data_IF_923945062143
#
_entry.id   IF_923945062143
#
_cell.length_a   1.000
_cell.length_b   1.000
_cell.length_c   1.000
_cell.angle_alpha   90.00
_cell.angle_beta   90.00
_cell.angle_gamma   90.00
#
_symmetry.space_group_name_H-M   'P 1'
#
loop_
_entity.id
_entity.type
_entity.pdbx_description
1 polymer ?
#
# COMPACT_ATOMS: atom_id res chain seq x y z
N UNK A 1 7.54 -5.17 24.49
CA UNK A 1 6.86 -6.32 23.82
C UNK A 1 6.44 -5.89 22.10
N UNK A 2 6.34 -6.67 21.42
CA UNK A 2 5.29 -6.16 20.02
C UNK A 2 4.26 -6.73 19.57
N UNK A 3 3.29 -5.78 18.95
CA UNK A 3 2.20 -6.68 18.33
C UNK A 3 2.60 -6.72 16.91
N UNK A 4 1.52 -7.93 16.45
CA UNK A 4 1.67 -8.51 14.99
C UNK A 4 0.34 -7.67 14.76
N UNK A 5 -0.11 -7.12 13.62
CA UNK A 5 -1.42 -7.06 13.14
C UNK A 5 -1.52 -8.10 11.75
N UNK A 6 -2.30 -8.73 10.90
CA UNK A 6 -2.71 -9.47 9.93
C UNK A 6 -3.90 -8.84 9.15
N UNK A 7 -3.36 -8.15 7.70
CA UNK A 7 -4.31 -7.61 7.46
C UNK A 7 -3.59 -6.42 6.35
N UNK A 8 -4.59 -5.73 5.42
CA UNK A 8 -4.24 -4.70 5.05
C UNK A 8 -3.96 -3.42 5.82
N UNK A 9 -2.55 -3.29 5.49
CA UNK A 9 -2.05 -2.56 5.95
C UNK A 9 -2.69 -0.91 6.46
N UNK A 10 -3.25 -0.88 5.58
CA UNK A 10 -3.61 0.89 5.35
C UNK A 10 -5.11 0.73 6.04
N UNK A 11 -5.53 -0.22 6.02
CA UNK A 11 -6.98 -0.19 7.12
C UNK A 11 -6.17 -0.51 8.68
N UNK A 12 -5.11 -0.80 8.94
CA UNK A 12 -4.65 -1.47 10.15
C UNK A 12 -4.07 0.02 10.69
N UNK A 13 -3.43 0.66 10.02
CA UNK A 13 -2.79 1.90 9.70
C UNK A 13 -4.48 2.82 10.65
N UNK A 14 -5.11 3.12 9.71
CA UNK A 14 -6.24 3.67 10.11
C UNK A 14 -7.09 3.95 11.48
N UNK A 15 -7.22 2.38 11.53
CA UNK A 15 -8.46 1.81 12.71
C UNK A 15 -7.37 1.68 13.88
N UNK A 16 -6.26 1.30 14.05
CA UNK A 16 -5.31 0.78 15.52
C UNK A 16 -4.15 1.51 15.89
N UNK A 17 -3.75 2.55 14.66
CA UNK A 17 -2.25 3.41 14.97
C UNK A 17 -2.93 4.86 15.05
N UNK A 18 -2.32 5.79 16.13
CA UNK A 18 -2.65 6.94 16.69
C UNK A 18 -1.63 8.02 15.97
N UNK A 19 -2.03 9.10 15.74
CA UNK A 19 -1.17 9.71 15.51
C UNK A 19 0.31 10.05 16.07
N UNK A 20 1.56 10.40 15.64
CA UNK A 20 2.47 10.47 16.42
C UNK A 20 3.14 9.74 17.42
N UNK A 21 2.96 8.24 17.41
CA UNK A 21 3.13 7.23 18.26
C UNK A 21 4.13 5.86 18.04
N UNK A 22 4.98 6.58 16.87
CA UNK A 22 5.52 5.50 16.24
C UNK A 22 7.14 6.26 15.99
N UNK A 23 7.86 5.41 16.47
CA UNK A 23 9.72 5.95 16.28
C UNK A 23 10.49 6.34 14.79
N UNK A 24 10.13 4.65 14.58
CA UNK A 24 10.28 4.09 13.45
C UNK A 24 9.79 3.39 12.48
N UNK A 25 9.30 4.08 10.87
CA UNK A 25 8.72 2.57 9.77
C UNK A 25 10.07 2.17 9.17
N UNK A 26 9.81 1.26 8.59
CA UNK A 26 10.84 0.25 8.05
C UNK A 26 9.80 -0.44 7.32
N UNK A 27 9.94 -0.15 5.92
CA UNK A 27 9.17 -0.38 4.76
C UNK A 27 9.76 -1.30 3.35
N UNK A 28 9.45 -2.37 3.59
CA UNK A 28 9.86 -3.23 1.92
C UNK A 28 8.67 -3.67 1.60
N UNK A 29 7.98 -2.91 0.11
CA UNK A 29 6.99 -2.65 -0.67
C UNK A 29 7.02 -3.34 -2.00
N UNK A 30 5.85 -3.89 -2.40
CA UNK A 30 5.83 -4.14 -3.05
C UNK A 30 6.23 -3.65 -4.49
N UNK A 31 6.95 -4.02 -5.41
CA UNK A 31 7.87 -3.46 -6.31
C UNK A 31 6.73 -2.59 -8.60
N UNK A 32 5.74 -3.81 -8.07
CA UNK A 32 4.78 -3.90 -9.00
C UNK A 32 5.62 -5.01 -10.50
N UNK A 33 6.28 -5.71 -10.00
CA UNK A 33 6.75 -6.62 -10.88
C UNK A 33 5.85 -7.69 -11.33
N UNK A 34 4.50 -8.06 -11.37
CA UNK A 34 3.74 -9.10 -11.46
C UNK A 34 4.07 -10.30 -10.90
N UNK A 35 4.53 -10.25 -9.99
CA UNK A 35 4.46 -11.32 -8.91
C UNK A 35 4.07 -11.34 -7.51
N UNK A 36 3.10 -12.71 -7.58
CA UNK A 36 3.07 -12.56 -6.38
C UNK A 36 3.34 -13.79 -5.15
N UNK A 37 3.64 -12.84 -4.32
CA UNK A 37 4.55 -13.34 -3.02
C UNK A 37 4.15 -14.26 -1.99
N UNK A 38 2.77 -14.76 -2.05
CA UNK A 38 2.44 -15.83 -1.82
C UNK A 38 2.92 -17.43 -2.28
N UNK A 39 3.57 -16.82 -3.32
CA UNK A 39 4.10 -17.85 -4.54
C UNK A 39 5.68 -19.02 -3.88
N UNK A 40 5.98 -18.04 -2.76
CA UNK A 40 6.97 -18.99 -2.48
C UNK A 40 7.11 -20.20 -1.35
N UNK A 41 5.54 -20.23 -0.81
CA UNK A 41 5.32 -21.88 -0.57
C UNK A 41 4.65 -22.80 -0.99
N UNK A 42 5.62 -23.26 -1.31
CA UNK A 42 4.96 -24.40 -2.08
C UNK A 42 5.16 -25.99 -1.80
N UNK A 43 4.22 -26.82 -2.24
CA UNK A 43 3.86 -28.52 -1.39
C UNK A 43 5.58 -28.75 -2.62
N UNK A 44 5.64 -29.75 -2.20
CA UNK A 44 6.96 -30.77 -2.76
C UNK A 44 6.62 -31.30 -4.17
N UNK A 45 5.20 -31.33 -4.30
CA UNK A 45 4.66 -31.64 -6.23
C UNK A 45 5.06 -30.24 -6.82
N UNK A 46 5.18 -29.04 -6.41
CA UNK A 46 5.20 -27.74 -6.99
C UNK A 46 3.84 -27.09 -6.54
N UNK A 47 2.76 -28.01 -5.93
CA UNK A 47 1.72 -27.27 -5.66
C UNK A 47 1.54 -25.84 -4.54
N UNK A 48 0.79 -25.05 -4.60
CA UNK A 48 1.00 -24.18 -3.53
C UNK A 48 0.33 -24.91 -2.12
N UNK A 49 1.00 -24.76 -0.96
CA UNK A 49 1.02 -24.97 0.15
C UNK A 49 -0.34 -24.70 0.80
N UNK A 50 -1.37 -25.67 0.71
CA UNK A 50 -2.73 -26.19 1.61
C UNK A 50 -3.27 -24.89 2.49
N UNK A 51 -2.05 -24.71 3.63
CA UNK A 51 -2.02 -23.76 4.57
C UNK A 51 -1.82 -22.37 4.06
N UNK A 52 -0.94 -21.93 3.17
CA UNK A 52 -0.74 -20.87 2.78
C UNK A 52 -1.53 -19.95 2.57
N UNK A 53 -1.83 -19.02 3.41
CA UNK A 53 -2.61 -17.37 3.41
C UNK A 53 -2.23 -16.52 2.24
N UNK A 54 -2.43 -15.97 1.34
CA UNK A 54 -2.52 -15.09 0.43
C UNK A 54 -2.35 -13.75 0.84
N UNK A 55 -1.09 -13.20 1.07
CA UNK A 55 -0.65 -11.94 2.19
C UNK A 55 -1.06 -10.60 0.75
N UNK A 56 -0.21 -10.90 -0.25
CA UNK A 56 -0.57 -9.49 -1.09
C UNK A 56 -0.41 -10.35 -2.15
N UNK A 57 -0.80 -9.56 -3.51
CA UNK A 57 0.34 -9.40 -4.95
C UNK A 57 0.82 -8.40 -5.34
N UNK A 58 1.77 -8.33 -6.31
CA UNK A 58 2.79 -7.36 -6.36
C UNK A 58 2.18 -6.50 -7.40
N UNK A 59 1.48 -6.75 -8.15
CA UNK A 59 0.59 -5.73 -9.35
C UNK A 59 -0.55 -5.21 -8.78
N UNK A 60 -0.51 -3.88 -8.46
CA UNK A 60 -1.86 -3.33 -8.84
C UNK A 60 -2.68 -2.64 -10.28
N UNK A 61 -3.81 -2.88 -10.81
CA UNK A 61 -4.21 -2.65 -11.58
C UNK A 61 -4.95 -1.38 -11.66
N UNK A 62 -5.41 -0.47 -12.73
CA UNK A 62 -6.00 0.48 -12.43
C UNK A 62 -7.56 0.26 -12.79
N UNK A 63 -8.37 -0.21 -11.38
CA UNK A 63 -9.78 -0.83 -11.01
C UNK A 63 -10.58 0.35 -10.72
N UNK A 64 -11.76 -0.01 -10.12
CA UNK A 64 -12.53 0.94 -9.19
C UNK A 64 -11.96 0.92 -7.92
N UNK A 65 -11.64 0.46 -7.20
CA UNK A 65 -10.76 0.41 -6.21
C UNK A 65 -9.86 1.53 -6.13
N UNK A 66 -8.61 1.52 -7.21
CA UNK A 66 -7.71 2.65 -7.61
C UNK A 66 -8.31 3.80 -7.65
N UNK A 67 -9.21 3.83 -8.42
CA UNK A 67 -10.07 5.19 -8.81
C UNK A 67 -10.21 5.43 -7.68
N UNK A 68 -11.40 5.04 -6.56
CA UNK A 68 -11.69 5.72 -5.19
C UNK A 68 -10.56 6.05 -4.38
N UNK A 69 -9.23 5.09 -4.32
CA UNK A 69 -8.20 5.78 -3.24
C UNK A 69 -7.61 6.89 -4.11
N UNK A 70 -7.43 7.27 -5.56
CA UNK A 70 -7.14 8.11 -6.54
C UNK A 70 -8.06 9.47 -6.14
N UNK A 71 -9.02 9.54 -6.04
CA UNK A 71 -10.26 10.54 -5.53
C UNK A 71 -10.37 10.89 -4.03
N UNK A 72 -9.99 9.86 -3.09
CA UNK A 72 -9.62 10.25 -1.89
C UNK A 72 -8.45 10.95 -1.88
N UNK A 73 -7.32 10.80 -2.16
CA UNK A 73 -6.09 11.12 -2.13
C UNK A 73 -5.99 13.17 -2.58
N UNK A 74 -6.89 12.98 -3.54
CA UNK A 74 -6.74 13.87 -4.46
C UNK A 74 -7.91 14.77 -4.02
N UNK A 75 -9.07 14.42 -3.06
CA UNK A 75 -9.93 15.21 -2.99
C UNK A 75 -9.89 15.94 -2.17
N UNK A 76 -8.45 16.45 -0.86
CA UNK A 76 -8.06 17.16 -0.05
C UNK A 76 -7.23 17.83 -0.91
N UNK A 77 -6.75 19.50 -0.50
CA UNK A 77 -6.34 20.05 -1.10
C UNK A 77 -4.43 20.05 -0.70
N UNK A 78 -3.47 20.02 -0.84
CA UNK A 78 -2.22 19.83 -0.60
C UNK A 78 -0.97 19.44 -2.09
N UNK A 79 0.08 19.12 -1.40
CA UNK A 79 0.92 18.77 -2.29
C UNK A 79 0.96 17.47 -2.97
N UNK A 80 0.43 16.52 -1.78
CA UNK A 80 0.63 14.85 -2.08
C UNK A 80 -0.51 15.34 -3.79
N UNK A 81 -1.77 15.69 -3.55
CA UNK A 81 -3.52 15.60 -4.24
C UNK A 81 -2.44 16.86 -5.53
N UNK A 82 -1.59 17.69 -5.97
CA UNK A 82 -1.12 18.12 -6.67
C UNK A 82 0.05 17.41 -7.33
N UNK A 83 0.78 16.54 -6.53
CA UNK A 83 1.91 15.52 -7.47
C UNK A 83 0.58 14.25 -8.41
N UNK A 84 -0.08 14.07 -7.42
CA UNK A 84 -0.86 13.00 -7.77
C UNK A 84 -1.86 13.03 -8.81
N UNK A 85 -2.51 14.20 -9.12
CA UNK A 85 -2.79 14.84 -10.52
C UNK A 85 -1.91 14.93 -11.53
N UNK A 86 -0.87 15.40 -11.06
CA UNK A 86 0.22 15.45 -12.48
C UNK A 86 1.24 14.10 -12.43
N UNK A 87 1.20 13.36 -11.77
CA UNK A 87 1.21 11.87 -12.33
C UNK A 87 0.20 11.51 -13.32
N UNK A 88 -1.04 11.60 -12.76
CA UNK A 88 -2.11 11.04 -13.13
C UNK A 88 -2.43 11.65 -15.10
N UNK A 89 -1.96 12.73 -15.36
CA UNK A 89 -1.91 13.70 -16.41
C UNK A 89 -0.78 12.90 -16.86
N UNK A 90 -0.23 12.39 -16.41
CA UNK A 90 1.36 12.24 -17.47
C UNK A 90 1.64 10.65 -17.80
N UNK A 91 1.08 10.17 -16.67
CA UNK A 91 0.71 8.27 -16.97
C UNK A 91 -0.66 7.79 -17.78
N UNK A 92 -1.52 8.56 -16.98
CA UNK A 92 -2.85 8.45 -17.30
C UNK A 92 -3.21 7.13 -16.29
N UNK A 93 -4.62 5.91 -16.82
CA UNK A 93 -5.12 5.10 -15.59
C UNK A 93 -4.56 3.96 -15.88
N UNK A 94 -2.56 3.89 -16.00
CA UNK A 94 -2.46 2.25 -15.79
C UNK A 94 -1.61 1.91 -14.51
N UNK A 95 -0.93 0.83 -14.73
CA UNK A 95 -0.43 -0.12 -13.45
C UNK A 95 0.18 0.67 -12.50
N UNK A 96 1.26 1.39 -13.21
CA UNK A 96 2.23 2.67 -12.42
C UNK A 96 1.46 3.27 -11.74
N UNK A 97 0.39 3.85 -12.30
CA UNK A 97 -0.47 4.85 -11.71
C UNK A 97 -1.45 4.49 -10.66
N UNK A 98 -1.74 2.64 -10.83
CA UNK A 98 -2.73 2.20 -9.72
C UNK A 98 -1.54 2.32 -8.57
N UNK A 99 -0.26 1.50 -8.48
CA UNK A 99 0.85 1.47 -8.09
C UNK A 99 1.20 3.03 -7.16
N UNK A 100 1.34 3.88 -7.62
CA UNK A 100 1.50 5.43 -6.83
C UNK A 100 0.26 5.33 -6.53
N UNK A 101 -0.69 5.70 -6.57
CA UNK A 101 -1.82 5.76 -5.86
C UNK A 101 -1.90 4.75 -4.19
N UNK A 102 -1.53 3.48 -4.36
CA UNK A 102 -2.06 2.85 -3.42
C UNK A 102 -1.10 2.94 -2.56
N UNK A 103 0.35 3.39 -2.81
CA UNK A 103 1.33 3.86 -1.82
C UNK A 103 0.93 5.20 -1.15
N UNK A 104 1.17 6.55 -2.24
CA UNK A 104 0.34 7.44 -1.48
C UNK A 104 -0.30 7.16 -0.56
N UNK A 105 -1.41 7.05 -0.63
CA UNK A 105 -2.40 6.29 0.55
C UNK A 105 -1.99 5.82 2.16
N UNK A 106 -1.04 5.02 1.59
CA UNK A 106 0.03 4.39 2.83
C UNK A 106 0.87 5.52 3.29
N UNK A 107 1.58 5.65 2.60
CA UNK A 107 2.77 6.93 2.70
C UNK A 107 2.15 8.30 3.65
N UNK A 108 0.45 8.65 3.30
CA UNK A 108 -0.18 9.81 4.18
C UNK A 108 -0.40 9.43 5.37
N UNK A 109 -0.70 8.13 5.48
CA UNK A 109 -0.91 7.24 6.69
C UNK A 109 0.74 7.06 7.58
N UNK A 110 1.52 6.70 7.44
CA UNK A 110 2.78 6.74 7.75
C UNK A 110 3.56 7.48 8.40
N UNK A 111 3.06 8.99 7.49
CA UNK A 111 3.48 9.81 8.11
C UNK A 111 3.11 10.36 9.06
N UNK A 112 1.39 10.09 9.18
CA UNK A 112 0.52 10.30 10.60
C UNK A 112 1.33 9.72 11.74
N UNK A 113 1.35 8.70 11.54
CA UNK A 113 1.90 7.80 12.64
C UNK A 113 2.94 7.94 12.99
N UNK A 114 3.99 8.40 12.26
CA UNK A 114 5.28 8.95 13.04
C UNK A 114 5.54 9.86 13.04
N UNK A 115 6.38 10.15 14.62
CA UNK A 115 6.56 11.10 15.78
C UNK A 115 7.23 12.05 14.96
N UNK A 116 6.96 13.36 14.95
CA UNK A 116 8.23 14.14 14.54
C UNK A 116 9.63 14.35 14.60
N UNK A 117 10.07 13.53 15.58
CA UNK A 117 11.22 12.76 16.04
C UNK A 117 12.14 11.78 14.77
N UNK A 118 10.64 11.13 14.69
CA UNK A 118 11.10 9.71 13.99
C UNK A 118 11.50 9.85 12.60
#
# INVERSE_FOLDING_TARGET
MGTLYYGDNLDILRRYLKDETVDLVYLDPPFNSAQNYNAFFQEKDGSAAASQIRAFEDTWHWDIETKKAYDAVTGQPGKVSDVMQAFYIFLGGNDMMAYLTMMSSRLVELRRVLKPTG
#
